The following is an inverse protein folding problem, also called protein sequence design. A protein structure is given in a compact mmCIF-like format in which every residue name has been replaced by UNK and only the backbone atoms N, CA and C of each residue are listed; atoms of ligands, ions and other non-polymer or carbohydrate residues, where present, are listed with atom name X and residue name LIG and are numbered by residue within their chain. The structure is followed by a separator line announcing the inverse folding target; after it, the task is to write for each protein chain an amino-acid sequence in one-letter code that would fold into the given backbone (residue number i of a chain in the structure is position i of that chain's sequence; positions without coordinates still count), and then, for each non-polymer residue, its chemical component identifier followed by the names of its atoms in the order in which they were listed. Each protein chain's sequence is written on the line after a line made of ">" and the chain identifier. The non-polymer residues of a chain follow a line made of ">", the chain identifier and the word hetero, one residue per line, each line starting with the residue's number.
data_IF_369689984389
#
_entry.id   IF_369689984389
#
_cell.length_a   1.000
_cell.length_b   1.000
_cell.length_c   1.000
_cell.angle_alpha   90.00
_cell.angle_beta   90.00
_cell.angle_gamma   90.00
#
_symmetry.space_group_name_H-M   'P 1'
#
loop_
_entity.id
_entity.type
_entity.pdbx_description
1 polymer ?
#
# COMPACT_ATOMS: atom_id res chain seq x y z
N UNK A 1 -3.38 -3.20 -24.13
CA UNK A 1 -3.55 -4.18 -23.53
C UNK A 1 -2.01 -4.36 -22.80
N UNK A 2 -1.54 -5.48 -23.34
CA UNK A 2 -0.13 -6.07 -23.87
C UNK A 2 0.55 -5.00 -23.09
N UNK A 3 1.11 -4.02 -23.41
CA UNK A 3 2.11 -2.98 -22.64
C UNK A 3 1.66 -2.64 -21.00
N UNK A 4 0.37 -2.28 -21.05
CA UNK A 4 -0.13 -1.92 -19.35
C UNK A 4 0.47 -3.66 -18.80
N UNK A 5 0.07 -4.43 -19.33
CA UNK A 5 0.23 -6.00 -18.84
C UNK A 5 1.80 -6.01 -17.92
N UNK A 6 3.18 -5.57 -18.99
CA UNK A 6 4.45 -5.85 -19.09
C UNK A 6 4.66 -4.61 -18.02
N UNK A 7 4.16 -3.01 -18.17
CA UNK A 7 3.97 -2.05 -17.40
C UNK A 7 3.83 -2.77 -15.56
N UNK A 8 2.86 -3.36 -15.00
CA UNK A 8 2.65 -4.05 -13.98
C UNK A 8 2.99 -5.21 -13.34
N UNK A 9 3.39 -5.94 -14.19
CA UNK A 9 4.23 -6.87 -14.14
C UNK A 9 5.61 -6.81 -13.87
N UNK A 10 6.59 -5.85 -14.49
CA UNK A 10 7.87 -5.36 -14.20
C UNK A 10 8.09 -4.22 -13.38
N UNK A 11 7.34 -3.18 -13.59
CA UNK A 11 7.55 -2.06 -12.59
C UNK A 11 6.77 -1.97 -11.34
N UNK A 12 5.62 -2.28 -11.35
CA UNK A 12 4.66 -2.38 -10.04
C UNK A 12 5.22 -3.63 -9.28
N UNK A 13 5.69 -5.09 -9.80
CA UNK A 13 5.95 -6.41 -8.70
C UNK A 13 7.40 -6.41 -8.60
N UNK A 14 8.30 -5.75 -9.78
CA UNK A 14 9.47 -5.77 -9.33
C UNK A 14 10.25 -4.60 -8.20
N UNK A 15 9.73 -3.62 -8.78
CA UNK A 15 10.24 -2.54 -7.98
C UNK A 15 9.44 -2.69 -6.30
N UNK A 16 7.98 -2.96 -6.13
CA UNK A 16 7.77 -2.98 -4.92
C UNK A 16 8.17 -4.11 -4.32
N UNK A 17 8.25 -4.97 -4.62
CA UNK A 17 8.91 -6.60 -4.10
C UNK A 17 10.53 -6.04 -3.86
N UNK A 18 11.36 -5.57 -5.06
CA UNK A 18 12.64 -5.30 -4.08
C UNK A 18 12.68 -4.20 -2.85
N UNK A 19 11.88 -3.22 -3.69
CA UNK A 19 12.10 -2.23 -2.24
C UNK A 19 11.78 -2.74 -0.90
N UNK A 20 10.71 -3.93 -1.33
CA UNK A 20 10.07 -4.17 0.07
C UNK A 20 11.28 -5.05 0.84
N UNK A 21 12.15 -6.26 -0.17
CA UNK A 21 12.94 -7.01 0.32
C UNK A 21 13.99 -5.48 0.88
N UNK A 22 14.43 -4.93 0.42
CA UNK A 22 15.30 -3.76 0.50
C UNK A 22 14.91 -3.27 2.55
N UNK A 23 13.87 -2.82 2.16
CA UNK A 23 13.20 -2.21 3.52
C UNK A 23 13.30 -3.39 4.42
N UNK A 24 12.89 -4.57 4.26
CA UNK A 24 12.94 -5.49 5.51
C UNK A 24 14.50 -5.70 5.59
N UNK A 25 15.35 -5.82 5.28
CA UNK A 25 16.82 -5.31 5.56
C UNK A 25 17.18 -4.50 6.39
N UNK A 26 16.83 -3.33 6.12
CA UNK A 26 16.98 -2.13 6.75
C UNK A 26 16.06 -1.73 7.92
N UNK A 27 14.87 -1.77 8.02
CA UNK A 27 13.92 -1.86 9.20
C UNK A 27 14.00 -3.14 9.93
N UNK A 28 14.47 -4.20 9.73
CA UNK A 28 13.82 -5.35 9.94
C UNK A 28 12.25 -5.91 9.37
N UNK A 29 12.39 -7.52 9.93
CA UNK A 29 11.03 -8.28 9.35
C UNK A 29 9.78 -7.65 9.78
N UNK A 30 9.50 -7.74 11.56
CA UNK A 30 8.72 -7.02 12.12
C UNK A 30 8.26 -5.95 11.69
N UNK A 31 9.18 -4.58 11.55
CA UNK A 31 8.56 -3.20 10.61
C UNK A 31 8.55 -3.20 9.49
N UNK A 32 8.81 -3.95 8.60
CA UNK A 32 8.52 -4.13 7.39
C UNK A 32 6.87 -4.78 7.00
N UNK A 33 6.52 -5.69 7.15
CA UNK A 33 5.18 -6.29 7.29
C UNK A 33 4.19 -5.18 8.15
N UNK A 34 4.43 -4.45 9.07
CA UNK A 34 4.08 -3.55 9.49
C UNK A 34 3.65 -2.39 7.99
N UNK A 35 4.77 -1.64 7.41
CA UNK A 35 4.07 -0.96 6.07
C UNK A 35 3.60 -1.63 5.36
N UNK A 36 3.29 -3.37 5.19
CA UNK A 36 2.64 -3.29 3.49
C UNK A 36 1.11 -3.14 3.85
N UNK A 37 0.59 -3.16 5.25
CA UNK A 37 -1.02 -2.56 5.73
C UNK A 37 -0.81 -1.21 5.24
N UNK A 38 0.05 -0.54 4.86
CA UNK A 38 0.02 1.04 4.24
C UNK A 38 -0.20 0.93 2.81
N UNK A 39 -0.06 0.25 2.34
CA UNK A 39 -0.32 0.03 0.79
C UNK A 39 -1.66 0.19 0.21
N UNK A 40 -2.47 -0.60 1.16
CA UNK A 40 -3.84 -0.46 0.25
C UNK A 40 -4.73 0.30 0.73
N UNK A 41 -3.65 1.55 2.13
CA UNK A 41 -4.81 2.39 2.52
C UNK A 41 -4.43 4.00 1.41
N UNK A 42 -3.30 4.20 0.89
CA UNK A 42 -2.37 4.30 -0.38
C UNK A 42 -3.04 4.34 -1.90
N UNK A 43 -3.70 3.00 -2.02
CA UNK A 43 -3.86 2.95 -3.24
C UNK A 43 -5.42 3.32 -3.03
N UNK A 44 -6.27 3.28 -1.94
CA UNK A 44 -7.31 3.72 -1.89
C UNK A 44 -7.36 5.08 -2.03
N UNK A 45 -6.54 5.82 -1.56
CA UNK A 45 -6.12 7.85 -1.45
C UNK A 45 -6.23 7.96 -2.77
N UNK A 46 -5.31 7.37 -3.66
CA UNK A 46 -5.04 7.37 -5.34
C UNK A 46 -6.26 7.04 -5.85
N UNK A 47 -6.71 5.68 -5.64
CA UNK A 47 -8.22 5.76 -6.30
C UNK A 47 -9.01 6.22 -6.15
N UNK A 48 -9.19 7.52 -4.99
CA UNK A 48 -10.41 8.63 -5.24
C UNK A 48 -10.15 9.97 -5.71
N UNK A 49 -8.53 10.13 -5.28
CA UNK A 49 -8.30 11.25 -6.49
C UNK A 49 -8.42 11.25 -8.57
N UNK A 50 -7.94 9.56 -8.63
CA UNK A 50 -7.74 9.87 -9.88
C UNK A 50 -9.22 8.86 -10.58
N UNK A 51 -10.08 8.33 -9.76
CA UNK A 51 -11.50 8.03 -10.32
C UNK A 51 -12.61 8.34 -9.96
N UNK A 52 -12.52 9.23 -9.13
CA UNK A 52 -13.35 10.46 -8.18
C UNK A 52 -14.44 9.51 -7.59
N UNK A 53 -13.85 8.41 -7.01
CA UNK A 53 -15.25 7.75 -6.26
C UNK A 53 -16.06 8.21 -5.50
N UNK A 54 -17.34 8.02 -5.32
CA UNK A 54 -18.08 8.75 -3.81
C UNK A 54 -17.17 8.21 -2.55
N UNK A 55 -16.65 8.96 -1.60
CA UNK A 55 -16.19 8.74 -0.28
C UNK A 55 -17.18 8.30 0.48
N UNK A 56 -17.64 6.80 0.81
CA UNK A 56 -18.34 6.15 1.56
C UNK A 56 -18.03 5.98 2.68
N UNK A 57 -18.87 6.23 3.88
CA UNK A 57 -17.79 6.12 5.57
C UNK A 57 -17.42 5.05 5.43
N UNK A 58 -17.65 3.88 4.65
CA UNK A 58 -17.70 2.45 5.00
C UNK A 58 -15.28 2.47 4.66
N UNK A 59 -15.23 3.11 3.74
CA UNK A 59 -13.92 3.78 3.19
C UNK A 59 -13.25 4.23 4.22
N UNK A 60 -13.70 5.53 4.77
CA UNK A 60 -13.24 6.53 5.48
C UNK A 60 -12.76 5.95 7.04
N UNK A 61 -13.98 5.34 7.47
CA UNK A 61 -13.63 3.88 8.53
C UNK A 61 -12.52 2.75 8.31
N UNK A 62 -12.62 2.37 6.94
CA UNK A 62 -11.65 1.55 7.04
C UNK A 62 -10.16 2.07 6.47
N UNK A 63 -10.35 3.20 6.64
CA UNK A 63 -9.15 3.85 6.05
C UNK A 63 -8.86 4.37 7.59
N UNK A 64 -9.32 4.69 8.42
CA UNK A 64 -8.64 4.75 10.09
C UNK A 64 -8.40 3.79 11.03
N UNK A 65 -8.88 2.91 10.01
CA UNK A 65 -8.78 1.62 11.06
C UNK A 65 -7.37 1.03 10.55
N UNK A 66 -6.85 1.03 9.10
CA UNK A 66 -6.02 1.08 8.82
C UNK A 66 -4.52 1.57 9.20
N UNK A 67 -4.48 3.12 9.49
CA UNK A 67 -3.97 4.00 9.95
C UNK A 67 -3.44 3.93 11.28
N UNK A 68 -4.55 3.16 11.99
CA UNK A 68 -4.84 3.03 13.94
C UNK A 68 -3.72 1.73 13.70
N UNK A 69 -4.00 0.55 13.12
CA UNK A 69 -2.96 -0.49 12.85
C UNK A 69 -1.45 -0.42 12.48
N UNK A 70 -1.04 0.36 11.12
CA UNK A 70 0.01 0.86 11.39
C UNK A 70 0.72 1.30 12.17
N UNK A 71 -0.19 2.34 12.96
CA UNK A 71 0.50 2.94 14.23
C UNK A 71 0.63 2.34 15.36
N UNK A 72 -0.05 0.99 15.57
CA UNK A 72 0.06 0.11 16.81
C UNK A 72 1.21 -0.94 16.62
N UNK A 73 1.41 -1.27 15.14
CA UNK A 73 2.58 -2.00 14.67
C UNK A 73 3.86 -1.03 14.74
N UNK A 74 3.96 -0.41 14.70
CA UNK A 74 5.60 0.78 15.05
C UNK A 74 5.51 0.94 16.65
N UNK A 75 4.92 1.22 17.22
CA UNK A 75 5.01 1.60 18.66
C UNK A 75 5.71 0.18 18.97
#
# INVERSE_FOLDING_TARGET
>A
FWLNLILLAVVAMSFGTSIYFQASVKLGPKRASAYIFMVPLTAMGFAMYFLNEPLQLSTLLGGTLGISAVYMINK
#
